data_IF_445634730914
#
_entry.id   IF_445634730914
#
_cell.length_a   1.000
_cell.length_b   1.000
_cell.length_c   1.000
_cell.angle_alpha   90.00
_cell.angle_beta   90.00
_cell.angle_gamma   90.00
#
_symmetry.space_group_name_H-M   'P 1'
#
loop_
_entity.id
_entity.type
_entity.pdbx_description
1 polymer ?
#
# COMPACT_ATOMS: atom_id res chain seq x y z
N UNK A 1 13.12 -31.35 13.22
CA UNK A 1 13.42 -30.48 11.92
C UNK A 1 14.09 -28.89 11.88
N UNK A 2 15.19 -29.35 10.99
CA UNK A 2 15.68 -28.21 10.81
C UNK A 2 15.18 -26.93 9.94
N UNK A 3 15.25 -25.50 10.34
CA UNK A 3 14.55 -24.41 9.70
C UNK A 3 15.31 -23.62 8.63
N UNK A 4 14.50 -23.56 7.16
CA UNK A 4 15.27 -23.31 6.62
C UNK A 4 15.39 -21.70 6.31
N UNK A 5 16.50 -20.83 6.57
CA UNK A 5 16.48 -19.41 6.22
C UNK A 5 15.97 -19.17 5.10
N UNK A 6 15.40 -18.21 4.71
CA UNK A 6 15.04 -17.74 3.84
C UNK A 6 15.08 -15.63 3.70
N UNK A 7 15.38 -15.58 2.69
CA UNK A 7 15.89 -14.11 2.59
C UNK A 7 14.70 -13.15 1.61
N UNK A 8 14.54 -11.86 1.63
CA UNK A 8 13.90 -10.89 0.81
C UNK A 8 14.97 -10.39 0.12
N UNK A 9 15.28 -11.03 -1.52
CA UNK A 9 16.37 -10.04 -2.64
C UNK A 9 16.01 -8.98 -3.28
N UNK A 10 14.14 -8.69 -3.17
CA UNK A 10 13.67 -7.45 -3.72
C UNK A 10 12.65 -7.16 -3.55
N UNK A 11 12.23 -6.02 -3.91
CA UNK A 11 10.68 -5.28 -2.86
C UNK A 11 10.51 -4.29 -4.03
N UNK A 12 9.21 -4.21 -4.01
CA UNK A 12 8.33 -3.50 -4.58
C UNK A 12 6.59 -3.40 -4.50
N UNK A 13 6.03 -2.11 -4.46
CA UNK A 13 5.12 -1.44 -3.81
C UNK A 13 4.23 -0.79 -4.91
N UNK A 14 2.95 -0.75 -5.14
CA UNK A 14 2.34 0.26 -5.65
C UNK A 14 1.55 0.39 -4.56
N UNK A 15 0.52 1.79 -4.18
CA UNK A 15 -0.05 2.10 -3.23
C UNK A 15 -0.65 3.06 -3.40
N UNK A 16 -2.02 3.19 -2.55
CA UNK A 16 -2.12 5.05 -2.41
C UNK A 16 -1.34 5.78 -1.93
N UNK A 17 -0.32 5.41 -1.06
CA UNK A 17 0.87 5.91 0.39
C UNK A 17 2.35 6.04 -1.04
N UNK A 18 2.19 5.66 -2.04
CA UNK A 18 3.72 5.55 -2.76
C UNK A 18 3.42 4.36 -4.28
N UNK A 19 4.09 4.91 -5.21
CA UNK A 19 4.33 3.73 -6.19
C UNK A 19 5.28 3.82 -6.49
N UNK A 20 6.57 4.01 -5.80
CA UNK A 20 8.12 3.74 -5.68
C UNK A 20 8.17 3.15 -4.42
N UNK A 21 9.36 2.42 -4.41
CA UNK A 21 9.43 1.60 -3.36
C UNK A 21 9.76 2.97 -2.24
N UNK A 22 10.53 3.98 -2.51
CA UNK A 22 11.04 5.24 -2.04
C UNK A 22 9.80 5.75 -1.53
N UNK A 23 8.78 6.43 -2.16
CA UNK A 23 7.80 6.83 -1.86
C UNK A 23 6.46 6.12 -0.68
N UNK A 24 6.65 4.92 -1.45
CA UNK A 24 5.67 4.19 -0.42
C UNK A 24 6.38 4.00 1.27
N UNK A 25 7.83 3.60 1.11
CA UNK A 25 8.15 3.40 2.71
C UNK A 25 8.25 4.81 3.22
N UNK A 26 8.80 6.02 2.60
CA UNK A 26 8.41 7.52 3.07
C UNK A 26 7.04 7.31 4.05
N UNK A 27 5.87 7.26 3.07
CA UNK A 27 4.70 6.85 3.25
C UNK A 27 4.48 6.34 4.40
N UNK A 28 4.65 4.89 4.39
CA UNK A 28 4.28 4.45 6.02
C UNK A 28 5.11 4.97 7.08
N UNK A 29 6.06 4.92 6.87
CA UNK A 29 6.92 5.56 8.27
C UNK A 29 6.39 6.78 8.83
N UNK A 30 6.05 7.78 7.99
CA UNK A 30 5.14 8.94 8.33
C UNK A 30 3.82 8.30 8.34
N UNK A 31 3.37 7.32 8.55
CA UNK A 31 1.68 7.46 8.90
C UNK A 31 0.75 7.92 8.35
N UNK A 32 1.20 8.16 6.75
CA UNK A 32 0.63 8.94 5.63
C UNK A 32 -0.80 8.15 5.47
N UNK A 33 -2.08 8.54 5.52
CA UNK A 33 -3.43 7.93 5.14
C UNK A 33 -3.21 8.30 3.47
N UNK A 34 -3.63 6.76 3.06
CA UNK A 34 -3.95 6.72 1.59
C UNK A 34 -5.75 6.48 1.18
N UNK A 35 -6.41 7.01 1.98
CA UNK A 35 -7.83 6.99 1.87
C UNK A 35 -8.04 7.80 1.56
N UNK A 36 -9.07 8.07 0.08
CA UNK A 36 -9.30 8.90 -0.98
C UNK A 36 -11.17 8.37 -1.41
N UNK A 37 -12.21 9.60 -1.84
CA UNK A 37 -13.05 9.37 -2.38
C UNK A 37 -13.39 8.45 -3.41
N UNK A 38 -13.97 7.79 -3.99
CA UNK A 38 -13.94 6.83 -4.86
C UNK A 38 -14.30 7.82 -6.34
N UNK A 39 -13.64 7.92 -7.23
CA UNK A 39 -13.70 8.47 -8.75
C UNK A 39 -13.72 7.37 -9.49
N UNK A 40 -14.22 6.13 -9.62
CA UNK A 40 -14.71 5.61 -11.19
C UNK A 40 -16.07 5.44 -11.32
N UNK A 41 -17.03 5.82 -10.46
CA UNK A 41 -17.87 5.37 -9.88
C UNK A 41 -18.89 6.57 -9.24
N UNK A 42 -20.39 6.37 -9.17
CA UNK A 42 -21.26 7.77 -8.12
C UNK A 42 -21.06 6.48 -7.43
N UNK A 43 -21.34 7.17 -5.90
CA UNK A 43 -21.01 5.93 -4.65
C UNK A 43 -22.56 6.66 -3.91
N UNK A 44 -23.14 7.63 -3.68
CA UNK A 44 -24.23 8.47 -3.18
C UNK A 44 -25.13 7.13 -2.80
N UNK A 45 -25.80 6.41 -3.90
CA UNK A 45 -26.70 5.70 -3.85
C UNK A 45 -26.48 4.56 -3.17
N UNK A 46 -25.51 4.02 -2.66
CA UNK A 46 -24.53 2.18 -2.86
C UNK A 46 -24.85 2.67 -0.66
N UNK A 47 -25.03 1.35 -0.26
CA UNK A 47 -25.33 1.41 1.23
C UNK A 47 -24.08 1.04 1.53
N UNK A 48 -23.93 1.88 2.98
CA UNK A 48 -22.91 1.78 3.58
C UNK A 48 -23.03 0.79 5.33
#
# INVERSE_FOLDING_TARGET
>A
MQLKRVVVTGLGALTPIGNTLQEYWDGLVNGKSGAAPITYYDTEKHKT
#
